data_IF_777661481210
#
_entry.id   IF_777661481210
#
_cell.length_a   1.000
_cell.length_b   1.000
_cell.length_c   1.000
_cell.angle_alpha   90.00
_cell.angle_beta   90.00
_cell.angle_gamma   90.00
#
_symmetry.space_group_name_H-M   'P 1'
#
loop_
_entity.id
_entity.type
_entity.pdbx_description
1 polymer ?
#
# COMPACT_ATOMS: atom_id res chain seq x y z
N UNK A 1 1.07 -8.55 7.67
CA UNK A 1 -0.21 -8.91 8.15
C UNK A 1 -0.82 -9.01 7.26
N UNK A 2 -1.64 -9.74 7.22
CA UNK A 2 -2.82 -10.13 6.15
C UNK A 2 -4.23 -10.75 6.35
N UNK A 3 -5.33 -10.56 5.68
CA UNK A 3 -6.56 -11.29 5.69
C UNK A 3 -6.48 -12.21 5.22
N UNK A 4 -7.21 -13.44 5.38
CA UNK A 4 -7.00 -14.95 4.74
C UNK A 4 -7.58 -15.35 3.70
N UNK A 5 -8.44 -14.23 2.90
CA UNK A 5 -9.30 -14.56 1.99
C UNK A 5 -8.24 -13.80 0.91
N UNK A 6 -8.01 -13.05 1.50
CA UNK A 6 -7.03 -11.72 -0.04
C UNK A 6 -6.42 -13.16 -0.92
N UNK A 7 -5.95 -12.02 -2.08
CA UNK A 7 -4.89 -12.63 -3.12
C UNK A 7 -3.55 -13.18 -2.35
N UNK A 8 -3.26 -11.97 -1.73
CA UNK A 8 -2.08 -11.89 -1.02
C UNK A 8 -1.61 -12.88 -0.25
N UNK A 9 -2.91 -13.39 0.93
CA UNK A 9 -2.35 -14.78 1.37
C UNK A 9 -2.46 -16.29 0.51
N UNK A 10 -2.78 -15.85 -0.89
CA UNK A 10 -2.44 -17.53 -1.59
C UNK A 10 -0.82 -17.13 -2.13
N UNK A 11 -0.19 -16.45 -2.09
CA UNK A 11 1.17 -16.27 -2.78
C UNK A 11 1.58 -17.23 -1.78
N UNK A 12 2.37 -18.30 -2.62
CA UNK A 12 3.43 -18.96 -2.15
C UNK A 12 4.74 -18.62 -0.79
N UNK A 13 4.45 -19.56 0.06
CA UNK A 13 5.14 -19.42 1.31
C UNK A 13 5.09 -18.04 2.41
N UNK A 14 3.89 -17.36 1.96
CA UNK A 14 3.57 -16.70 2.88
C UNK A 14 3.17 -17.15 4.40
N UNK A 15 3.47 -16.26 5.41
CA UNK A 15 3.59 -17.28 6.46
C UNK A 15 1.76 -17.58 6.96
N UNK A 16 1.48 -18.72 7.81
CA UNK A 16 0.18 -18.56 7.72
C UNK A 16 -0.31 -17.91 9.52
N UNK A 17 0.76 -17.68 10.39
CA UNK A 17 0.90 -17.23 11.60
C UNK A 17 0.57 -15.73 10.92
N UNK A 18 0.58 -15.05 10.01
CA UNK A 18 -0.01 -13.85 9.72
C UNK A 18 -0.74 -13.31 9.22
N UNK A 19 -1.76 -14.55 8.98
CA UNK A 19 -2.44 -14.35 8.47
C UNK A 19 -3.88 -13.63 9.74
N UNK A 20 -4.71 -12.74 9.89
CA UNK A 20 -5.69 -12.30 10.58
C UNK A 20 -6.61 -12.37 10.44
N UNK A 21 -8.01 -12.50 11.21
CA UNK A 21 -9.15 -12.56 11.01
C UNK A 21 -9.97 -11.68 12.03
N UNK A 22 -9.29 -11.67 13.40
CA UNK A 22 -9.95 -10.69 14.30
C UNK A 22 -9.22 -9.72 14.48
N UNK A 23 -10.02 -8.99 15.67
CA UNK A 23 -9.06 -7.79 16.34
C UNK A 23 -8.15 -8.33 17.13
N UNK A 24 -8.71 -9.45 18.19
CA UNK A 24 -7.40 -10.38 18.67
C UNK A 24 -5.97 -10.54 18.03
N UNK A 25 -6.46 -11.62 16.99
CA UNK A 25 -5.50 -12.02 16.11
C UNK A 25 -5.02 -10.92 15.63
N UNK A 26 -4.65 -9.78 15.37
CA UNK A 26 -4.21 -8.30 14.95
C UNK A 26 -3.41 -7.96 16.12
N UNK A 27 -3.79 -7.98 17.47
CA UNK A 27 -3.09 -7.06 18.42
C UNK A 27 -1.84 -8.31 18.48
N UNK A 28 -2.59 -9.67 18.66
CA UNK A 28 -1.45 -10.84 19.07
C UNK A 28 -0.31 -10.55 18.61
N UNK A 29 -0.70 -10.68 16.73
CA UNK A 29 0.12 -10.92 15.93
C UNK A 29 1.35 -9.33 15.72
N UNK A 30 0.72 -8.36 16.03
CA UNK A 30 1.55 -6.82 16.00
C UNK A 30 2.52 -7.19 17.77
N UNK A 31 2.01 -7.52 18.53
CA UNK A 31 2.49 -7.87 19.97
C UNK A 31 3.54 -8.75 19.16
N UNK A 32 3.80 -9.95 18.54
CA UNK A 32 5.17 -10.77 18.28
C UNK A 32 5.79 -10.41 17.26
N UNK A 33 5.91 -9.26 16.38
CA UNK A 33 6.35 -8.36 15.55
C UNK A 33 7.11 -7.34 16.73
N UNK A 34 6.43 -6.77 17.20
CA UNK A 34 7.48 -6.08 18.27
C UNK A 34 8.52 -7.01 18.93
N UNK A 35 8.11 -8.18 19.72
CA UNK A 35 9.24 -8.83 19.66
C UNK A 35 10.37 -9.68 19.78
N UNK A 36 9.66 -9.34 17.80
CA UNK A 36 10.85 -9.82 16.76
C UNK A 36 11.82 -8.66 16.47
N UNK A 37 11.12 -7.60 17.24
CA UNK A 37 12.10 -6.25 17.23
C UNK A 37 12.05 -5.36 15.62
N UNK A 38 11.05 -5.64 15.19
CA UNK A 38 10.66 -4.84 13.72
C UNK A 38 10.28 -3.49 14.00
N UNK A 39 11.00 -1.98 13.31
CA UNK A 39 10.58 -0.96 13.65
C UNK A 39 9.41 -0.72 13.32
N UNK A 40 8.51 -1.32 12.51
CA UNK A 40 7.39 -1.34 11.52
C UNK A 40 6.36 -2.33 11.25
N UNK A 41 5.20 -1.91 11.48
CA UNK A 41 4.24 -2.94 11.16
C UNK A 41 3.80 -3.05 9.26
N UNK A 42 3.85 -3.84 8.56
CA UNK A 42 3.46 -4.01 7.19
C UNK A 42 1.83 -4.67 7.63
N UNK A 43 0.85 -4.15 6.80
CA UNK A 43 -0.27 -4.23 6.57
C UNK A 43 -0.74 -4.63 5.61
N UNK A 44 -0.89 -5.83 5.25
CA UNK A 44 -1.75 -5.79 3.66
C UNK A 44 -3.12 -5.62 3.54
N UNK A 45 -4.11 -4.32 2.97
CA UNK A 45 -5.20 -3.89 2.77
C UNK A 45 -5.78 -4.17 1.87
N UNK A 46 -6.75 -5.24 1.69
CA UNK A 46 -7.39 -5.48 0.27
C UNK A 46 -8.81 -4.78 0.41
N UNK A 47 -9.58 -4.26 -0.88
CA UNK A 47 -10.43 -3.46 -1.27
C UNK A 47 -11.57 -4.20 0.19
N UNK A 48 -12.92 -3.86 0.91
CA UNK A 48 -13.76 -3.85 1.73
C UNK A 48 -14.45 -5.94 0.63
N UNK A 49 -15.10 -6.81 1.23
CA UNK A 49 -15.39 -7.52 0.72
C UNK A 49 -14.00 -8.44 -0.42
N UNK A 50 -12.83 -8.16 -0.42
CA UNK A 50 -12.12 -8.97 -1.35
C UNK A 50 -10.78 -9.97 -0.59
N UNK A 51 -11.09 -9.61 0.48
CA UNK A 51 -10.68 -10.62 1.77
C UNK A 51 -9.37 -10.55 2.61
N UNK A 52 -9.16 -9.14 2.52
CA UNK A 52 -8.13 -8.79 3.48
C UNK A 52 -8.74 -8.66 4.99
N UNK A 53 -8.43 -8.13 5.89
CA UNK A 53 -8.86 -7.90 6.94
C UNK A 53 -9.83 -6.63 7.30
N UNK A 54 -10.82 -6.92 8.32
CA UNK A 54 -12.15 -6.23 8.60
C UNK A 54 -11.67 -4.89 8.60
N UNK A 55 -12.80 -3.49 8.47
CA UNK A 55 -12.06 -2.35 9.30
C UNK A 55 -11.82 -2.38 10.63
N UNK A 56 -12.01 -3.72 11.17
CA UNK A 56 -11.77 -3.43 12.69
C UNK A 56 -10.67 -4.14 12.78
N UNK A 57 -10.71 -4.81 12.32
CA UNK A 57 -9.07 -5.93 12.09
C UNK A 57 -7.91 -5.24 12.04
N UNK A 58 -8.07 -4.05 10.76
CA UNK A 58 -7.10 -3.72 10.11
C UNK A 58 -6.83 -2.48 11.39
N UNK A 59 -8.05 -1.72 12.13
CA UNK A 59 -7.44 -0.32 13.08
C UNK A 59 -7.00 -1.30 14.45
N UNK A 60 -7.76 -2.46 14.76
CA UNK A 60 -7.27 -3.01 16.08
C UNK A 60 -5.33 -3.33 15.36
N UNK A 61 -5.17 -3.23 14.26
CA UNK A 61 -3.03 -3.81 14.07
C UNK A 61 -2.62 -1.96 13.91
N UNK A 62 -3.70 -1.42 13.64
CA UNK A 62 -2.35 0.11 13.79
C UNK A 62 -2.89 0.56 15.11
N UNK A 63 -3.90 0.44 16.14
CA UNK A 63 -4.15 0.77 17.46
C UNK A 63 -2.90 0.44 18.55
N UNK A 64 -2.87 -0.82 18.19
CA UNK A 64 -2.02 -1.94 19.12
C UNK A 64 -0.07 -1.55 18.45
N UNK A 65 0.00 -1.08 17.05
CA UNK A 65 1.39 -1.06 16.57
C UNK A 65 1.98 0.40 17.11
N UNK A 66 0.88 1.46 17.06
CA UNK A 66 0.87 2.95 17.63
C UNK A 66 1.45 2.50 19.19
N UNK A 67 0.50 1.92 20.11
CA UNK A 67 0.57 1.57 21.30
C UNK A 67 1.93 0.99 21.78
N UNK A 68 2.22 0.42 20.88
CA UNK A 68 4.17 -0.28 20.92
C UNK A 68 4.82 1.19 20.00
N UNK A 69 4.76 2.06 19.56
CA UNK A 69 5.54 3.53 18.84
C UNK A 69 5.97 2.47 17.89
N UNK A 70 5.01 2.21 17.09
CA UNK A 70 5.40 1.38 15.76
C UNK A 70 4.78 2.07 14.47
N UNK A 71 5.39 2.96 13.75
CA UNK A 71 4.39 2.88 12.47
C UNK A 71 3.85 1.87 11.98
N UNK A 72 3.14 1.83 10.73
CA UNK A 72 2.29 1.10 9.88
C UNK A 72 2.25 1.61 8.48
N UNK A 73 2.77 0.81 7.88
CA UNK A 73 2.73 0.71 6.60
C UNK A 73 1.98 -0.52 5.72
N UNK A 74 0.93 0.38 4.74
CA UNK A 74 0.06 -0.50 4.54
C UNK A 74 0.12 -0.88 2.68
N UNK A 75 -0.19 -2.12 2.56
CA UNK A 75 -0.32 -2.55 0.87
C UNK A 75 -1.79 -2.07 0.88
N UNK A 76 -2.42 -1.10 -0.58
CA UNK A 76 -3.69 -0.64 -0.93
C UNK A 76 -3.23 -0.40 -2.37
N UNK A 77 -3.56 -1.12 -3.09
CA UNK A 77 -3.81 -1.16 -4.48
C UNK A 77 -4.70 -0.80 -4.93
N UNK A 78 -5.75 -0.41 -3.93
CA UNK A 78 -7.19 0.16 -4.66
C UNK A 78 -7.48 1.17 -3.97
N UNK A 79 -8.26 1.63 -4.70
CA UNK A 79 -9.01 2.94 -4.60
C UNK A 79 -10.01 2.71 -2.86
N UNK A 80 -10.60 1.95 -2.89
CA UNK A 80 -11.18 1.45 -1.49
C UNK A 80 -10.55 0.84 -0.23
N UNK A 81 -9.14 0.10 -1.16
CA UNK A 81 -8.28 0.06 0.11
C UNK A 81 -7.55 0.91 0.54
N UNK A 82 -7.43 2.17 -0.12
CA UNK A 82 -6.70 3.53 0.32
C UNK A 82 -8.00 3.89 1.19
N UNK A 83 -9.24 4.05 1.06
CA UNK A 83 -10.19 4.34 1.75
C UNK A 83 -10.03 3.56 3.26
N UNK A 84 -9.79 2.40 3.32
CA UNK A 84 -9.63 1.51 4.73
C UNK A 84 -8.32 2.10 5.49
N UNK A 85 -7.17 2.49 4.73
CA UNK A 85 -5.93 2.78 5.15
C UNK A 85 -6.43 4.14 6.44
N UNK A 86 -6.81 4.95 5.53
CA UNK A 86 -7.26 6.11 5.41
C UNK A 86 -7.92 6.29 7.42
N UNK A 87 -9.11 5.32 6.79
CA UNK A 87 -9.76 5.05 8.25
C UNK A 87 -9.18 4.60 9.36
N UNK A 88 -8.29 3.52 8.93
CA UNK A 88 -7.47 3.22 9.92
C UNK A 88 -6.77 3.67 10.42
N UNK A 89 -6.52 4.54 10.16
CA UNK A 89 -4.90 5.58 10.64
C UNK A 89 -3.35 5.06 10.44
N UNK A 90 -3.22 4.39 8.93
CA UNK A 90 -2.17 3.90 8.63
C UNK A 90 -0.93 5.50 8.21
N UNK A 91 0.14 5.04 8.59
CA UNK A 91 1.22 5.94 8.25
C UNK A 91 1.54 6.69 6.88
N UNK A 92 1.75 4.89 6.33
CA UNK A 92 2.16 4.95 4.66
C UNK A 92 1.29 4.06 4.08
N UNK A 93 1.02 4.56 2.67
CA UNK A 93 -0.37 3.88 1.97
C UNK A 93 1.14 3.43 0.83
N UNK A 94 1.50 2.11 0.67
CA UNK A 94 1.86 1.63 -0.67
C UNK A 94 0.48 0.62 -1.45
N UNK A 95 -0.15 0.75 -2.73
CA UNK A 95 0.73 1.30 -4.06
C UNK A 95 -0.06 2.97 -4.04
N UNK A 96 0.13 3.08 -5.83
CA UNK A 96 -0.90 3.88 -6.14
C UNK A 96 -1.89 2.92 -6.64
N UNK A 97 -3.40 3.48 -6.42
CA UNK A 97 -4.05 2.27 -7.21
C UNK A 97 -4.53 2.28 -8.63
N UNK A 98 -4.66 1.33 -8.93
CA UNK A 98 -4.76 0.80 -10.40
C UNK A 98 -6.43 0.74 -10.36
N UNK A 99 -7.14 0.75 -10.13
CA UNK A 99 -8.97 0.50 -10.25
C UNK A 99 -9.66 2.23 -10.52
N UNK A 100 -9.06 3.17 -10.26
CA UNK A 100 -9.69 4.49 -10.30
C UNK A 100 -8.76 5.64 -9.64
N UNK A 101 -8.80 6.58 -9.92
CA UNK A 101 -8.72 7.69 -9.20
C UNK A 101 -9.33 7.69 -8.11
N UNK A 102 -8.52 7.62 -6.68
CA UNK A 102 -9.38 8.02 -5.70
C UNK A 102 -10.14 9.58 -5.81
N UNK A 103 -11.33 9.70 -5.38
CA UNK A 103 -12.07 11.10 -5.49
C UNK A 103 -11.60 11.73 -4.34
N UNK A 104 -11.79 13.28 -4.38
CA UNK A 104 -11.39 14.49 -4.17
C UNK A 104 -11.04 14.41 -2.75
N UNK A 105 -12.49 13.86 -2.15
CA UNK A 105 -12.48 13.55 -0.44
C UNK A 105 -11.84 12.71 0.25
N UNK A 106 -11.29 11.79 -0.50
CA UNK A 106 -10.40 10.79 -0.31
C UNK A 106 -9.10 11.10 -0.29
N UNK A 107 -8.60 12.06 -1.66
CA UNK A 107 -6.85 12.31 -1.69
C UNK A 107 -7.19 13.53 -0.55
N UNK A 108 -7.82 14.59 -0.24
CA UNK A 108 -7.51 15.27 1.13
C UNK A 108 -7.35 15.00 2.03
N UNK A 109 -8.42 13.82 2.47
CA UNK A 109 -8.41 12.57 3.49
C UNK A 109 -6.83 12.13 3.56
N UNK A 110 -6.20 11.94 2.55
CA UNK A 110 -4.88 11.79 2.85
C UNK A 110 -3.70 12.73 2.89
N UNK A 111 -3.90 13.89 2.29
CA UNK A 111 -3.34 14.62 2.89
C UNK A 111 -3.36 15.36 4.05
N UNK A 112 -4.41 15.36 4.92
CA UNK A 112 -4.98 16.41 6.18
C UNK A 112 -4.86 15.46 6.98
N UNK A 113 -4.64 13.87 7.24
CA UNK A 113 -3.84 13.20 8.05
C UNK A 113 -2.71 13.34 7.87
N UNK A 114 -1.46 13.57 6.90
CA UNK A 114 -0.05 13.79 7.45
C UNK A 114 0.29 11.94 6.60
N UNK A 115 -0.80 10.95 5.68
CA UNK A 115 -0.28 10.07 5.40
C UNK A 115 0.82 10.04 4.09
N UNK A 116 1.55 9.60 4.62
CA UNK A 116 2.41 9.33 3.68
C UNK A 116 2.34 8.61 2.33
N UNK A 117 2.46 8.73 0.95
CA UNK A 117 2.16 7.78 -0.13
C UNK A 117 3.58 7.24 -0.88
N UNK A 118 3.79 5.90 -0.90
CA UNK A 118 5.03 5.33 -1.65
C UNK A 118 4.14 4.52 -2.87
N UNK A 119 4.12 5.55 -4.16
CA UNK A 119 3.19 4.85 -5.13
C UNK A 119 3.60 3.48 -6.18
N UNK A 120 4.55 3.48 -5.94
CA UNK A 120 5.48 2.22 -6.82
C UNK A 120 5.41 2.36 -8.48
N UNK A 121 4.98 3.43 -9.10
CA UNK A 121 5.13 3.40 -9.99
C UNK A 121 5.64 2.64 -11.19
N UNK A 122 6.90 1.97 -11.08
CA UNK A 122 7.35 1.37 -11.70
C UNK A 122 6.53 -0.10 -11.51
N UNK A 123 6.58 -0.72 -10.36
CA UNK A 123 5.43 -1.92 -10.37
C UNK A 123 4.04 -1.60 -10.50
N UNK A 124 3.44 -0.83 -10.40
CA UNK A 124 1.98 -0.47 -10.84
C UNK A 124 1.64 -0.22 -12.48
N UNK A 125 2.70 -0.05 -13.01
CA UNK A 125 3.28 0.13 -14.48
C UNK A 125 3.32 -1.04 -15.30
N UNK A 126 4.02 -2.19 -14.43
CA UNK A 126 4.17 -3.13 -14.35
C UNK A 126 3.14 -4.22 -14.76
N UNK A 127 2.70 -4.23 -13.25
CA UNK A 127 1.48 -5.04 -13.29
C UNK A 127 0.14 -4.29 -14.41
N UNK A 128 -0.26 -3.20 -14.10
CA UNK A 128 -0.99 -2.50 -15.12
C UNK A 128 -1.13 -3.72 -16.77
N UNK A 129 0.41 -3.49 -17.24
CA UNK A 129 0.57 -4.36 -18.18
C UNK A 129 0.76 -5.43 -18.71
N UNK A 130 0.57 -6.42 -17.63
CA UNK A 130 -0.11 -7.97 -17.48
C UNK A 130 -1.22 -7.83 -17.72
N UNK A 131 -1.80 -8.61 -18.96
CA UNK A 131 -2.92 -8.61 -19.77
C UNK A 131 -3.77 -9.73 -18.93
N UNK A 132 -3.80 -9.93 -17.44
CA UNK A 132 -4.46 -10.39 -17.01
C UNK A 132 -5.68 -10.11 -16.04
N UNK A 133 -5.80 -8.59 -16.59
CA UNK A 133 -6.88 -8.11 -15.37
C UNK A 133 -7.75 -7.05 -16.10
N UNK A 134 -8.39 -7.10 -16.91
CA UNK A 134 -8.59 -5.18 -18.08
C UNK A 134 -9.17 -4.18 -17.30
N UNK A 135 -9.25 -4.40 -15.97
CA UNK A 135 -9.91 -3.54 -15.31
C UNK A 135 -8.93 -2.36 -14.70
N UNK A 136 -8.08 -2.83 -15.11
CA UNK A 136 -6.51 -2.13 -14.19
C UNK A 136 -5.66 -1.48 -14.91
N UNK A 137 -5.84 -0.27 -14.40
CA UNK A 137 -5.44 0.79 -15.70
C UNK A 137 -3.67 1.83 -14.81
N UNK A 138 -2.81 1.77 -15.53
CA UNK A 138 -1.48 2.62 -15.26
C UNK A 138 -2.09 4.02 -15.14
N UNK A 139 -2.83 4.33 -16.19
CA UNK A 139 -3.41 6.33 -15.80
C UNK A 139 -4.02 6.09 -14.46
N UNK A 140 -4.40 5.62 -13.61
CA UNK A 140 -5.14 5.63 -12.33
C UNK A 140 -4.24 5.87 -11.33
N UNK A 141 -3.00 5.00 -11.98
CA UNK A 141 -1.99 5.34 -10.49
C UNK A 141 -1.17 6.43 -10.85
N UNK A 142 -0.90 6.80 -12.49
CA UNK A 142 -0.21 8.35 -12.34
C UNK A 142 -1.06 9.34 -11.94
N UNK A 143 -2.65 9.45 -12.07
CA UNK A 143 -3.24 10.15 -11.62
C UNK A 143 -3.35 10.31 -10.03
N UNK A 144 -4.00 9.37 -9.65
CA UNK A 144 -3.53 9.34 -8.11
C UNK A 144 -2.38 10.23 -7.63
N UNK A 145 -1.13 9.49 -8.06
CA UNK A 145 -0.15 10.81 -7.55
C UNK A 145 -0.23 12.18 -8.41
N UNK A 146 -0.92 12.73 -9.25
CA UNK A 146 -0.98 14.06 -9.66
C UNK A 146 -2.18 14.61 -8.70
N UNK A 147 -2.92 13.75 -8.35
CA UNK A 147 -3.88 14.20 -7.29
C UNK A 147 -3.30 14.68 -5.91
N UNK A 148 -2.86 13.51 -5.80
CA UNK A 148 -1.97 13.86 -3.89
C UNK A 148 -0.85 14.94 -4.22
N UNK A 149 -0.36 15.05 -5.32
CA UNK A 149 0.51 16.14 -5.01
C UNK A 149 -0.23 17.65 -5.25
N UNK A 150 -1.10 17.69 -6.37
CA UNK A 150 -1.75 18.77 -6.05
C UNK A 150 -3.01 19.28 -4.84
N UNK A 151 -2.82 17.67 -3.76
CA UNK A 151 -3.37 18.19 -2.51
C UNK A 151 -2.36 18.31 -1.32
N UNK A 152 -1.17 18.62 -1.76
CA UNK A 152 0.09 19.00 -1.15
C UNK A 152 0.42 17.60 0.07
N UNK A 153 -0.22 16.47 -0.59
CA UNK A 153 -0.27 15.02 0.08
C UNK A 153 1.46 14.59 0.39
N UNK A 154 2.29 13.99 1.07
CA UNK A 154 4.16 13.73 0.67
C UNK A 154 3.70 12.76 -0.08
N UNK A 155 3.99 12.46 -0.68
CA UNK A 155 5.25 11.30 -2.22
C UNK A 155 6.67 10.82 -1.70
N UNK A 156 7.23 10.11 -1.93
CA UNK A 156 8.16 9.48 -1.65
C UNK A 156 8.41 8.23 -2.49
N UNK A 157 9.54 8.62 -3.51
CA UNK A 157 9.70 7.58 -4.50
C UNK A 157 10.01 6.38 -3.99
N UNK A 158 9.68 5.53 -4.10
CA UNK A 158 10.10 3.41 -3.87
C UNK A 158 9.06 2.76 -5.00
N UNK A 159 10.11 1.65 -4.96
CA UNK A 159 9.80 1.00 -6.40
C UNK A 159 9.23 -0.30 -6.07
N UNK A 160 8.76 -1.00 -4.93
CA UNK A 160 8.46 -2.60 -5.14
C UNK A 160 9.21 -3.46 -5.63
N UNK A 161 10.41 -3.19 -5.47
CA UNK A 161 11.83 -3.70 -5.82
C UNK A 161 11.96 -5.52 -5.35
N UNK A 162 11.81 -6.52 -6.23
CA UNK A 162 11.65 -8.09 -5.68
C UNK A 162 12.55 -8.48 -6.94
N UNK A 163 12.61 -9.61 -6.32
CA UNK A 163 13.31 -10.97 -6.71
C UNK A 163 12.28 -12.41 -6.60
N UNK A 164 10.90 -12.06 -6.33
CA UNK A 164 10.05 -13.34 -6.00
C UNK A 164 9.28 -13.42 -7.28
N UNK A 165 9.53 -14.99 -6.94
CA UNK A 165 8.74 -15.82 -8.07
C UNK A 165 7.15 -15.61 -7.93
N UNK A 166 6.34 -14.93 -8.91
CA UNK A 166 4.90 -14.98 -9.35
C UNK A 166 3.97 -13.49 -8.40
N UNK A 167 5.33 -12.67 -8.71
CA UNK A 167 4.96 -11.26 -8.36
C UNK A 167 4.12 -10.97 -9.63
N UNK A 168 3.38 -9.86 -9.30
CA UNK A 168 2.56 -8.87 -10.56
C UNK A 168 3.49 -8.60 -11.98
N UNK A 169 5.00 -8.18 -11.40
CA UNK A 169 5.87 -7.61 -12.22
C UNK A 169 7.40 -7.76 -11.82
N UNK A 170 8.40 -8.39 -12.13
CA UNK A 170 9.79 -8.22 -11.99
C UNK A 170 10.22 -6.78 -11.88
N UNK A 171 10.83 -5.94 -11.23
CA UNK A 171 11.16 -5.35 -10.49
C UNK A 171 12.82 -5.09 -9.80
N UNK A 172 13.43 -4.51 -10.89
CA UNK A 172 14.80 -4.71 -10.62
C UNK A 172 15.71 -3.80 -9.36
N UNK A 173 16.79 -4.54 -8.33
CA UNK A 173 16.94 -3.79 -7.71
C UNK A 173 17.86 -2.58 -7.98
N UNK A 174 18.00 -1.50 -7.25
CA UNK A 174 19.32 -0.19 -7.46
C UNK A 174 18.40 0.48 -8.96
N UNK A 175 18.63 -0.44 -10.32
CA UNK A 175 17.96 1.07 -11.51
C UNK A 175 16.59 0.83 -11.82
N UNK A 176 15.86 0.45 -10.47
CA UNK A 176 14.19 0.46 -10.77
C UNK A 176 13.93 2.42 -10.23
N UNK A 177 14.77 2.86 -9.70
CA UNK A 177 14.48 4.15 -8.59
C UNK A 177 15.04 4.92 -9.67
N UNK A 178 15.72 4.99 -10.43
CA UNK A 178 15.84 5.78 -11.45
C UNK A 178 14.24 6.01 -12.55
N UNK A 179 14.14 4.76 -12.43
CA UNK A 179 12.74 4.41 -13.81
C UNK A 179 11.30 5.09 -12.44
N UNK A 180 11.38 4.83 -11.46
CA UNK A 180 10.17 5.64 -10.29
C UNK A 180 10.52 6.69 -10.39
N UNK A 181 11.47 7.92 -10.73
CA UNK A 181 11.86 9.11 -10.03
C UNK A 181 11.18 9.62 -11.49
N UNK A 182 11.54 9.39 -12.80
CA UNK A 182 11.08 9.43 -14.59
C UNK A 182 9.46 9.29 -14.28
N UNK A 183 9.16 8.43 -13.62
CA UNK A 183 7.49 8.50 -13.76
C UNK A 183 7.03 9.30 -12.38
N UNK A 184 7.21 9.61 -11.67
CA UNK A 184 6.90 10.84 -10.76
C UNK A 184 6.66 12.16 -11.69
N UNK A 185 7.92 12.02 -12.03
CA UNK A 185 8.32 13.32 -12.79
C UNK A 185 6.66 13.29 -13.62
N UNK A 186 6.80 12.41 -14.72
CA UNK A 186 5.81 12.15 -15.54
C UNK A 186 4.08 12.40 -15.12
N UNK A 187 3.79 12.36 -13.73
CA UNK A 187 2.97 11.90 -12.79
C UNK A 187 2.81 13.98 -12.20
N UNK A 188 4.14 14.60 -12.66
CA UNK A 188 3.31 16.00 -12.37
C UNK A 188 3.95 16.82 -11.22
N UNK A 189 5.31 15.71 -10.38
CA UNK A 189 6.28 16.20 -9.81
C UNK A 189 7.58 16.81 -10.59
N UNK A 190 8.08 17.78 -9.91
CA UNK A 190 9.30 18.75 -10.54
C UNK A 190 10.68 17.61 -10.17
N UNK A 191 11.52 17.45 -11.53
CA UNK A 191 12.82 16.65 -11.11
C UNK A 191 13.59 16.68 -9.27
N UNK A 192 13.26 18.42 -8.89
CA UNK A 192 13.68 18.49 -7.14
C UNK A 192 12.18 17.56 -5.83
N UNK A 193 11.20 17.59 -6.67
CA UNK A 193 10.07 16.86 -5.59
C UNK A 193 10.47 15.39 -5.83
N UNK A 194 10.62 14.95 -7.20
CA UNK A 194 10.88 13.24 -7.72
C UNK A 194 12.23 13.35 -6.39
#
# INVERSE_FOLDING_TARGET
LAGTGGTHARIPGFPAEDLIETPEQARRRVAARVAEGADYVKLILERPGAGGPSPDTAAAAVEAAHAAGLRVVAHASSTGAFALGVRAGVDVLTHAPLDAVPDPDLVRSVADAGIVVVPTLTMMRGTAHHRAVPALSYDHARGTVTALRRAGAVVVAGTDANDAPGVPAAVPHGSSLHDELGLLVEAGLSPAEA
#
